data_IF_765707918340
#
_entry.id   IF_765707918340
#
_cell.length_a   1.000
_cell.length_b   1.000
_cell.length_c   1.000
_cell.angle_alpha   90.00
_cell.angle_beta   90.00
_cell.angle_gamma   90.00
#
_symmetry.space_group_name_H-M   'P 1'
#
loop_
_entity.id
_entity.type
_entity.pdbx_description
1 polymer ?
#
# COMPACT_ATOMS: atom_id res chain seq x y z
N UNK A 1 6.78 -6.20 -4.96
CA UNK A 1 5.80 -5.06 -5.30
C UNK A 1 6.63 -4.28 -5.86
N UNK A 2 6.48 -4.19 -7.18
CA UNK A 2 7.23 -3.44 -8.30
C UNK A 2 7.01 -2.63 -8.95
N UNK A 3 7.54 -1.55 -10.19
CA UNK A 3 6.74 -0.72 -11.16
C UNK A 3 5.77 0.72 -10.06
N UNK A 4 6.92 0.96 -8.94
CA UNK A 4 5.83 2.41 -8.34
C UNK A 4 6.88 3.27 -9.04
N UNK A 5 5.47 4.18 -9.48
CA UNK A 5 5.00 5.42 -10.21
C UNK A 5 4.36 5.82 -9.72
N UNK A 6 4.84 7.54 -9.00
CA UNK A 6 4.26 8.91 -9.25
C UNK A 6 3.95 9.36 -10.13
N UNK A 7 2.76 10.22 -10.88
CA UNK A 7 2.52 11.25 -11.84
C UNK A 7 2.32 12.13 -10.93
N UNK A 8 1.92 12.31 -9.99
CA UNK A 8 2.34 13.85 -9.20
C UNK A 8 2.85 13.23 -7.35
N UNK A 9 3.43 14.43 -6.95
CA UNK A 9 4.23 14.14 -5.39
C UNK A 9 5.56 13.65 -5.93
N UNK A 10 6.11 13.00 -4.54
CA UNK A 10 7.14 13.11 -4.45
C UNK A 10 7.36 11.87 -3.18
N UNK A 11 8.02 10.84 -3.93
CA UNK A 11 8.87 9.94 -2.30
C UNK A 11 9.49 10.29 -1.55
N UNK A 12 9.12 10.39 0.04
CA UNK A 12 9.67 11.35 1.30
C UNK A 12 10.70 9.99 2.07
N UNK A 13 11.61 9.70 3.14
CA UNK A 13 12.18 9.54 3.89
C UNK A 13 11.47 9.75 5.03
N UNK A 14 10.43 8.79 5.41
CA UNK A 14 9.44 8.39 6.53
C UNK A 14 10.57 8.61 7.72
N UNK A 15 10.07 9.72 8.36
CA UNK A 15 8.52 10.42 8.70
C UNK A 15 9.05 11.87 8.26
N UNK A 16 10.27 11.98 7.82
CA UNK A 16 10.33 13.44 7.53
C UNK A 16 10.10 13.77 5.83
N UNK A 17 8.71 14.32 5.56
CA UNK A 17 8.63 14.84 4.39
C UNK A 17 9.39 15.33 3.68
N UNK A 18 10.43 16.22 4.00
CA UNK A 18 11.13 17.22 3.35
C UNK A 18 12.33 16.79 2.28
N UNK A 19 12.60 15.60 3.30
CA UNK A 19 13.83 14.71 2.82
C UNK A 19 12.68 13.92 1.06
N UNK A 20 13.37 14.40 0.16
CA UNK A 20 13.11 13.55 -1.10
C UNK A 20 14.33 12.83 -1.14
N UNK A 21 13.33 11.00 -1.42
CA UNK A 21 14.07 10.09 -1.73
C UNK A 21 13.23 8.88 -3.01
N UNK A 22 14.28 8.55 -3.80
CA UNK A 22 13.47 7.43 -4.82
C UNK A 22 12.45 6.66 -4.33
N UNK A 23 11.48 6.25 -5.25
CA UNK A 23 10.86 5.44 -4.73
C UNK A 23 11.25 4.15 -4.59
N UNK A 24 10.77 3.49 -3.62
CA UNK A 24 11.06 2.27 -3.63
C UNK A 24 10.79 1.39 -4.41
N UNK A 25 11.67 0.47 -5.21
CA UNK A 25 11.40 -1.17 -6.00
C UNK A 25 11.62 -2.16 -5.64
N UNK A 26 10.87 -2.85 -6.20
CA UNK A 26 11.36 -4.83 -5.51
C UNK A 26 11.33 -5.61 -4.23
N UNK A 27 9.93 -4.09 -3.93
CA UNK A 27 10.22 -4.70 -2.15
C UNK A 27 9.60 -6.35 -1.70
N UNK A 28 9.81 -7.07 -1.21
CA UNK A 28 9.30 -8.56 -1.06
C UNK A 28 9.08 -8.70 0.43
N UNK A 29 7.66 -8.79 0.13
CA UNK A 29 7.25 -9.28 1.80
C UNK A 29 6.69 -11.06 1.76
N UNK A 30 7.10 -11.42 3.24
CA UNK A 30 7.10 -12.85 3.35
C UNK A 30 5.41 -12.81 3.87
N UNK A 31 5.05 -14.42 3.42
CA UNK A 31 3.91 -14.86 3.93
C UNK A 31 3.31 -15.05 4.87
N UNK A 32 2.64 -13.89 5.42
CA UNK A 32 1.86 -14.04 6.96
C UNK A 32 2.50 -12.95 7.83
N UNK A 33 3.72 -12.28 6.90
CA UNK A 33 4.59 -11.00 7.61
C UNK A 33 3.96 -9.85 7.10
N UNK A 34 3.75 -8.70 8.07
CA UNK A 34 3.39 -7.33 7.34
C UNK A 34 5.17 -7.10 6.88
N UNK A 35 4.87 -6.50 5.27
CA UNK A 35 6.38 -6.21 5.05
C UNK A 35 6.79 -4.85 5.75
N UNK A 36 8.75 -5.37 5.23
CA UNK A 36 9.64 -4.16 5.50
C UNK A 36 9.05 -2.95 5.16
N UNK A 37 8.69 -2.55 4.15
CA UNK A 37 8.54 -1.65 2.80
C UNK A 37 7.55 -0.76 2.63
N UNK A 38 7.84 0.41 3.18
CA UNK A 38 6.65 1.80 3.61
C UNK A 38 6.61 2.68 1.85
N UNK A 39 5.87 2.51 1.22
CA UNK A 39 6.14 3.81 0.28
C UNK A 39 5.38 4.82 0.92
N UNK A 40 6.34 5.76 1.32
CA UNK A 40 5.46 7.13 1.87
C UNK A 40 5.67 8.21 0.59
N UNK A 41 4.96 9.01 0.05
CA UNK A 41 4.45 9.59 -0.53
C UNK A 41 3.85 11.33 -0.21
N UNK A 42 4.24 12.09 -0.68
CA UNK A 42 3.22 13.37 -0.56
C UNK A 42 3.52 14.20 -1.84
N UNK A 43 2.88 14.73 -1.68
CA UNK A 43 2.70 16.62 -2.69
C UNK A 43 4.10 17.06 -2.39
N UNK A 44 4.43 17.92 -3.78
CA UNK A 44 5.59 18.72 -4.15
C UNK A 44 5.13 19.97 -3.58
N UNK A 45 5.55 20.19 -2.46
CA UNK A 45 5.44 21.86 -2.01
C UNK A 45 4.34 22.20 -1.61
N UNK A 46 4.43 24.15 -1.55
CA UNK A 46 3.15 24.47 -1.13
C UNK A 46 2.75 25.77 -2.31
N UNK A 47 1.84 25.84 -2.78
CA UNK A 47 0.52 24.47 -2.56
C UNK A 47 0.29 23.35 -2.95
N UNK A 48 0.51 22.31 -2.29
CA UNK A 48 0.98 20.96 -2.67
C UNK A 48 -0.73 20.84 -3.73
N UNK A 49 -0.06 20.01 -4.81
CA UNK A 49 -1.25 19.33 -5.66
C UNK A 49 -1.63 18.18 -5.21
N UNK A 50 -1.08 17.11 -3.94
CA UNK A 50 -1.55 16.19 -3.82
C UNK A 50 -0.53 14.82 -4.51
N UNK A 51 -0.98 13.70 -3.75
CA UNK A 51 -0.08 13.00 -4.68
C UNK A 51 -1.19 11.48 -5.15
N UNK A 52 -0.50 10.97 -6.59
CA UNK A 52 -0.90 10.42 -7.43
C UNK A 52 0.03 9.67 -8.15
N UNK A 53 -0.04 8.35 -8.40
CA UNK A 53 0.35 7.04 -8.62
C UNK A 53 0.14 5.96 -8.40
N UNK A 54 0.38 4.85 -9.15
CA UNK A 54 0.28 3.04 -8.84
C UNK A 54 1.88 2.43 -8.02
N UNK A 55 1.23 1.10 -7.83
CA UNK A 55 2.53 0.08 -8.16
C UNK A 55 2.11 -1.33 -8.00
N UNK A 56 2.36 -1.95 -8.69
CA UNK A 56 2.36 -3.53 -8.90
C UNK A 56 2.76 -4.33 -7.82
N UNK A 57 1.57 -5.55 -7.35
CA UNK A 57 1.81 -6.73 -6.79
C UNK A 57 2.47 -7.75 -7.75
N UNK A 58 3.52 -8.24 -7.03
CA UNK A 58 3.51 -9.89 -7.68
C UNK A 58 3.81 -11.03 -7.12
N UNK A 59 3.19 -11.98 -7.42
CA UNK A 59 3.95 -13.52 -6.28
C UNK A 59 4.98 -13.67 -6.51
N UNK A 60 5.87 -14.04 -5.45
CA UNK A 60 6.91 -14.71 -5.75
C UNK A 60 6.92 -16.51 -5.79
N UNK A 61 7.24 -16.70 -6.61
CA UNK A 61 7.33 -18.24 -7.12
C UNK A 61 8.42 -18.18 -8.36
N UNK A 62 8.34 -19.83 -9.13
CA UNK A 62 9.20 -19.97 -9.56
C UNK A 62 9.30 -19.14 -11.20
N UNK A 63 7.94 -19.09 -11.60
CA UNK A 63 7.69 -17.64 -12.77
C UNK A 63 6.93 -16.60 -11.45
N UNK A 64 7.41 -15.47 -11.02
CA UNK A 64 6.53 -14.00 -10.57
C UNK A 64 5.41 -14.16 -11.90
N UNK A 65 4.49 -13.57 -10.75
CA UNK A 65 3.64 -13.24 -11.52
C UNK A 65 2.41 -12.03 -10.92
N UNK A 66 2.16 -11.26 -12.03
CA UNK A 66 1.03 -10.12 -11.36
C UNK A 66 -0.30 -10.21 -10.93
N UNK A 67 -0.50 -10.30 -9.14
CA UNK A 67 -0.93 -10.50 -8.84
C UNK A 67 -2.80 -8.97 -8.60
N UNK A 68 -1.77 -7.63 -8.59
CA UNK A 68 -3.07 -6.21 -8.86
C UNK A 68 -1.78 -5.18 -9.12
N UNK A 69 -2.85 -4.27 -9.55
CA UNK A 69 -2.34 -2.82 -9.99
C UNK A 69 -2.71 -2.38 -8.37
N UNK A 70 -2.12 -1.77 -7.92
CA UNK A 70 -2.85 -0.52 -6.99
C UNK A 70 -2.70 1.08 -7.79
N UNK A 71 -3.86 2.10 -7.63
CA UNK A 71 -4.00 3.43 -8.10
C UNK A 71 -4.39 4.12 -6.91
N UNK A 72 -3.73 4.85 -6.37
CA UNK A 72 -4.20 6.23 -5.90
C UNK A 72 -3.86 7.51 -6.20
N UNK A 73 -4.86 8.32 -5.89
CA UNK A 73 -4.92 9.97 -6.02
C UNK A 73 -5.39 10.70 -4.73
N UNK A 74 -4.69 11.53 -4.03
CA UNK A 74 -4.50 12.27 -2.75
C UNK A 74 -4.52 13.75 -2.91
N UNK A 75 -5.87 14.13 -3.00
CA UNK A 75 -6.08 15.75 -3.66
C UNK A 75 -6.22 16.40 -2.49
N UNK A 76 -5.56 17.58 -2.69
CA UNK A 76 -5.62 18.28 -1.22
C UNK A 76 -6.78 19.17 -0.89
N UNK A 77 -7.90 19.16 -1.86
CA UNK A 77 -9.53 19.11 -1.15
C UNK A 77 -10.06 17.89 -0.18
N UNK A 78 -9.43 17.16 -0.06
CA UNK A 78 -9.61 15.42 0.36
C UNK A 78 -10.31 14.81 -0.56
N UNK A 79 -10.28 14.96 -1.56
CA UNK A 79 -10.75 13.99 -2.37
C UNK A 79 -9.91 12.57 -3.17
N UNK A 80 -9.83 11.92 -1.75
CA UNK A 80 -9.04 10.73 -2.07
C UNK A 80 -9.56 9.63 -2.89
N UNK A 81 -9.02 8.73 -3.84
CA UNK A 81 -9.71 7.49 -4.74
C UNK A 81 -8.51 6.58 -4.93
N UNK A 82 -8.75 5.47 -4.71
CA UNK A 82 -8.19 4.38 -4.54
C UNK A 82 -8.94 3.06 -5.27
N UNK A 83 -7.67 2.62 -6.56
CA UNK A 83 -8.58 1.91 -7.21
C UNK A 83 -7.58 0.16 -7.59
N UNK A 84 -8.08 -0.95 -7.56
CA UNK A 84 -7.89 -1.66 -7.98
C UNK A 84 -7.66 -2.15 -10.10
N UNK A 85 -7.07 -1.30 -10.37
CA UNK A 85 -7.10 -1.11 -11.81
C UNK A 85 -7.00 -2.82 -12.79
N UNK A 86 -5.98 -3.74 -11.96
CA UNK A 86 -6.45 -4.94 -11.97
C UNK A 86 -6.23 -5.53 -10.56
N UNK A 87 -6.80 -6.57 -10.97
CA UNK A 87 -6.84 -8.11 -9.86
C UNK A 87 -6.88 -9.13 -10.63
N UNK A 88 -5.69 -10.02 -10.27
CA UNK A 88 -5.47 -11.84 -10.76
C UNK A 88 -6.69 -12.58 -10.05
N UNK A 89 -7.26 -13.62 -10.77
CA UNK A 89 -8.04 -14.11 -10.79
C UNK A 89 -7.77 -15.71 -9.24
N UNK A 90 -8.28 -15.92 -8.68
CA UNK A 90 -7.21 -16.49 -7.56
C UNK A 90 -6.76 -16.15 -6.45
N UNK A 91 -7.44 -14.54 -6.44
CA UNK A 91 -6.15 -13.88 -5.04
C UNK A 91 -7.81 -12.88 -4.87
N UNK A 92 -7.23 -12.15 -3.64
CA UNK A 92 -8.66 -11.31 -3.18
C UNK A 92 -7.55 -10.18 -2.76
N UNK A 93 -7.89 -9.36 -3.07
CA UNK A 93 -6.98 -8.07 -2.70
C UNK A 93 -8.13 -6.67 -2.28
N UNK A 94 -7.44 -6.60 -0.75
CA UNK A 94 -8.26 -5.78 -0.02
C UNK A 94 -7.21 -4.61 0.81
N UNK A 95 -8.15 -3.92 0.45
CA UNK A 95 -7.04 -2.30 1.01
C UNK A 95 -8.08 -1.32 2.06
N UNK A 96 -7.37 -1.05 3.45
CA UNK A 96 -7.60 -0.56 4.21
C UNK A 96 -6.98 0.52 4.59
N UNK A 97 -7.87 1.54 5.31
CA UNK A 97 -9.19 2.15 5.42
C UNK A 97 -9.87 2.31 4.05
N UNK A 98 -11.17 1.51 3.95
CA UNK A 98 -11.90 1.74 2.98
C UNK A 98 -12.04 3.33 2.39
N UNK A 99 -12.47 3.35 0.91
CA UNK A 99 -12.52 5.18 0.59
C UNK A 99 -13.86 5.04 0.37
N UNK A 100 -14.31 6.60 0.43
CA UNK A 100 -13.66 7.64 0.73
C UNK A 100 -13.16 8.00 1.85
N UNK A 101 -12.11 8.57 2.38
CA UNK A 101 -11.40 9.26 3.00
C UNK A 101 -11.91 10.84 3.36
N UNK A 102 -12.13 11.73 4.01
CA UNK A 102 -11.49 12.77 4.29
C UNK A 102 -10.14 13.40 4.88
N UNK A 103 -9.49 14.41 5.14
CA UNK A 103 -8.34 14.40 4.96
C UNK A 103 -7.06 14.12 4.04
N UNK A 104 -6.33 14.65 4.37
CA UNK A 104 -4.77 13.60 3.98
C UNK A 104 -4.74 12.28 4.06
N UNK A 105 -4.55 10.92 3.22
CA UNK A 105 -4.58 10.15 3.13
C UNK A 105 -3.31 9.24 4.06
N UNK A 106 -3.69 8.64 5.44
CA UNK A 106 -2.39 8.64 6.33
C UNK A 106 -2.35 7.31 6.61
N UNK A 107 -3.12 5.85 6.24
CA UNK A 107 -2.44 5.06 6.03
C UNK A 107 -3.19 4.42 5.05
N UNK A 108 -2.78 3.19 4.51
CA UNK A 108 -3.33 2.59 3.23
C UNK A 108 -2.59 0.77 3.85
N UNK A 109 -3.29 -0.21 4.14
CA UNK A 109 -3.47 -1.43 4.18
C UNK A 109 -3.93 -2.23 3.13
N UNK A 110 -2.29 -3.13 2.32
CA UNK A 110 -3.03 -4.09 1.63
C UNK A 110 -3.06 -5.04 1.40
N UNK A 111 -3.87 -6.17 1.86
CA UNK A 111 -3.87 -7.25 2.51
C UNK A 111 -4.24 -8.13 0.88
N UNK A 112 -3.61 -9.35 0.97
CA UNK A 112 -3.13 -10.20 -0.54
C UNK A 112 -3.52 -11.49 0.01
N UNK A 113 -4.17 -12.33 -0.39
CA UNK A 113 -5.12 -13.49 -0.18
C UNK A 113 -4.68 -14.20 -1.05
N UNK A 114 -4.25 -15.60 -1.63
CA UNK A 114 -4.46 -16.66 -2.03
C UNK A 114 -5.99 -17.39 -1.62
N UNK A 115 -6.81 -17.18 -2.72
CA UNK A 115 -7.93 -17.72 -2.76
C UNK A 115 -8.08 -18.71 -3.45
N UNK A 116 -7.66 -20.18 -3.20
CA UNK A 116 -7.73 -21.88 -3.70
C UNK A 116 -9.45 -21.74 -3.85
N UNK A 117 -9.47 -21.71 -5.17
CA UNK A 117 -10.69 -22.08 -5.46
C UNK A 117 -10.70 -23.29 -5.12
N UNK A 118 -11.68 -23.80 -4.71
CA UNK A 118 -12.27 -24.72 -4.62
C UNK A 118 -12.69 -25.87 -5.54
N UNK A 119 -11.95 -26.48 -6.32
CA UNK A 119 -12.18 -27.04 -7.24
C UNK A 119 -13.00 -28.28 -6.47
N UNK A 120 -14.22 -28.80 -6.48
CA UNK A 120 -15.21 -29.01 -6.00
C UNK A 120 -14.88 -31.03 -6.82
N UNK A 121 -14.12 -31.19 -6.12
CA UNK A 121 -13.82 -33.06 -5.88
C UNK A 121 -14.82 -33.61 -5.07
N UNK A 122 -15.72 -34.14 -5.20
CA UNK A 122 -16.44 -34.59 -4.31
C UNK A 122 -15.74 -36.35 -4.52
N UNK A 123 -15.24 -36.11 -3.41
CA UNK A 123 -14.64 -37.02 -2.38
C UNK A 123 -14.27 -36.43 -1.17
N UNK A 124 -14.67 -36.50 0.20
CA UNK A 124 -14.76 -36.96 1.52
C UNK A 124 -13.18 -36.43 2.20
N UNK A 125 -14.10 -34.96 2.82
CA UNK A 125 -13.68 -34.64 4.27
C UNK A 125 -11.85 -34.65 4.26
N UNK A 126 -11.61 -33.75 4.62
CA UNK A 126 -10.79 -32.55 4.87
C UNK A 126 -10.40 -31.11 6.03
N UNK A 127 -11.23 -30.94 6.45
CA UNK A 127 -10.18 -29.07 7.01
C UNK A 127 -9.94 -28.37 6.00
N UNK A 128 -10.79 -27.33 6.40
CA UNK A 128 -10.47 -25.97 5.69
C UNK A 128 -8.86 -25.10 6.55
N UNK A 129 -7.70 -25.01 5.86
CA UNK A 129 -6.78 -23.93 6.42
C UNK A 129 -7.04 -22.85 5.79
N UNK A 130 -7.32 -21.70 6.49
CA UNK A 130 -7.44 -20.20 5.66
C UNK A 130 -6.09 -19.33 6.22
N UNK A 131 -5.78 -19.30 5.27
CA UNK A 131 -4.14 -18.76 4.96
C UNK A 131 -4.23 -17.13 4.93
N UNK A 132 -4.36 -15.68 5.70
CA UNK A 132 -5.01 -14.51 5.68
C UNK A 132 -3.25 -14.02 5.82
N UNK A 133 -2.92 -12.83 4.93
CA UNK A 133 -2.01 -12.01 5.23
C UNK A 133 -2.37 -10.39 5.11
N UNK A 134 -2.04 -10.21 6.36
CA UNK A 134 -2.93 -8.70 6.34
C UNK A 134 -0.95 -7.79 6.15
N UNK A 135 -1.08 -6.30 5.00
CA UNK A 135 -0.28 -5.60 4.59
C UNK A 135 -0.40 -4.65 5.79
N UNK A 136 0.26 -4.05 6.86
CA UNK A 136 0.20 -2.34 7.28
C UNK A 136 0.89 -1.48 6.39
N UNK A 137 0.53 -0.28 5.89
CA UNK A 137 1.30 0.41 5.16
C UNK A 137 1.03 1.86 5.93
N UNK A 138 1.60 2.68 7.45
CA UNK A 138 1.34 3.49 7.91
C UNK A 138 2.25 4.60 7.46
N UNK A 139 1.24 5.68 6.92
CA UNK A 139 2.09 7.08 6.73
C UNK A 139 1.54 7.90 7.96
N UNK A 140 2.42 8.79 8.86
CA UNK A 140 2.33 9.14 9.95
C UNK A 140 1.22 10.43 9.66
N UNK A 141 0.71 10.93 10.78
CA UNK A 141 0.07 11.42 11.49
C UNK A 141 0.95 12.49 11.81
N UNK A 142 0.58 13.48 10.97
CA UNK A 142 1.36 15.08 11.44
C UNK A 142 1.19 15.43 12.75
N UNK A 143 1.47 15.51 13.55
CA UNK A 143 1.56 16.07 15.03
C UNK A 143 2.19 17.37 14.90
N UNK A 144 1.50 18.28 15.49
CA UNK A 144 2.29 19.56 15.18
C UNK A 144 3.25 19.63 16.25
N UNK A 145 4.63 20.02 15.73
CA UNK A 145 5.87 20.34 16.57
C UNK A 145 5.06 20.84 17.96
N UNK A 146 5.96 20.33 19.17
CA UNK A 146 6.01 20.63 20.29
C UNK A 146 7.49 21.57 20.48
N UNK A 147 7.68 22.57 20.58
CA UNK A 147 8.70 23.52 20.59
C UNK A 147 9.67 22.71 21.32
N UNK A 148 11.02 22.57 21.21
CA UNK A 148 12.00 22.08 21.59
C UNK A 148 12.55 23.08 23.09
N UNK A 149 12.79 22.20 23.97
CA UNK A 149 13.41 23.30 25.56
C UNK A 149 14.41 22.03 25.54
N UNK A 150 15.70 23.45 25.12
CA UNK A 150 17.12 22.62 25.20
C UNK A 150 17.91 22.28 26.86
N UNK A 151 17.96 21.40 26.71
CA UNK A 151 18.74 21.19 28.39
C UNK A 151 20.00 21.51 28.41
N UNK A 152 20.32 22.46 29.34
CA UNK A 152 21.42 22.73 29.99
C UNK A 152 22.41 21.97 30.72
#
# INVERSE_FOLDING_TARGET
>A
MENITLTSGKCFQYPNQDITVPCPDGMITEHGKTGPGWIAATGRGTPSNGTEGTFDLFSLGRVPEKVATIYFKCLPDSRNRLELPYEREGYNVTVQPPIPLRGSMKELIVSVEYAMKAEVVSTLSSVRSRLSTNILLTLPLSQDPKPFTPLV
#
